data_IF_467807553929
#
_entry.id   IF_467807553929
#
_cell.length_a   1.000
_cell.length_b   1.000
_cell.length_c   1.000
_cell.angle_alpha   90.00
_cell.angle_beta   90.00
_cell.angle_gamma   90.00
#
_symmetry.space_group_name_H-M   'P 1'
#
loop_
_entity.id
_entity.type
_entity.pdbx_description
1 polymer ?
#
# COMPACT_ATOMS: atom_id res chain seq x y z
N UNK A 1 18.27 29.66 5.48
CA UNK A 1 18.69 29.24 6.80
C UNK A 1 17.81 27.66 7.25
N UNK A 2 18.02 26.52 7.77
CA UNK A 2 17.28 25.73 8.05
C UNK A 2 17.35 25.91 9.46
N UNK A 3 15.70 25.84 10.13
CA UNK A 3 15.26 26.02 11.05
C UNK A 3 14.73 25.04 12.36
N UNK A 4 15.57 24.72 13.24
CA UNK A 4 14.98 23.74 14.13
C UNK A 4 13.48 23.76 14.49
N UNK A 5 12.67 22.84 14.56
CA UNK A 5 11.56 23.12 15.59
C UNK A 5 10.94 21.60 16.06
N UNK A 6 10.76 21.96 17.22
CA UNK A 6 10.12 20.60 18.59
C UNK A 6 9.31 21.16 18.51
N UNK A 7 8.48 19.29 18.30
CA UNK A 7 7.08 18.86 18.90
C UNK A 7 6.87 18.28 20.19
N UNK A 8 5.88 18.12 20.97
CA UNK A 8 5.50 17.30 21.72
C UNK A 8 4.82 15.70 20.77
N UNK A 9 4.10 14.91 21.79
CA UNK A 9 3.39 13.93 21.44
C UNK A 9 1.76 14.37 20.91
N UNK A 10 1.16 13.74 20.00
CA UNK A 10 -0.05 14.80 19.31
C UNK A 10 0.03 15.83 18.59
N UNK A 11 1.01 16.92 18.61
CA UNK A 11 1.25 18.14 18.08
C UNK A 11 1.08 18.04 16.14
N UNK A 12 0.67 18.87 15.98
CA UNK A 12 0.09 18.97 14.16
C UNK A 12 1.45 19.31 13.73
N UNK A 13 2.33 18.49 12.66
CA UNK A 13 3.19 19.26 12.10
C UNK A 13 2.89 20.48 10.80
N UNK A 14 2.21 19.80 10.12
CA UNK A 14 0.87 19.93 9.02
C UNK A 14 -0.55 19.74 8.89
N UNK A 15 -1.47 20.34 8.67
CA UNK A 15 -2.65 19.32 7.78
C UNK A 15 -2.60 19.40 6.78
N UNK A 16 -3.93 18.46 6.39
CA UNK A 16 -4.50 18.34 4.77
C UNK A 16 -4.89 19.51 4.43
N UNK A 17 -4.82 19.95 3.50
CA UNK A 17 -5.46 21.08 2.70
C UNK A 17 -4.81 22.59 3.17
N UNK A 18 -3.53 21.93 3.99
CA UNK A 18 -2.36 23.37 3.89
C UNK A 18 -1.63 23.56 2.76
N UNK A 19 -1.32 24.50 2.31
CA UNK A 19 -0.09 24.77 1.29
C UNK A 19 0.94 24.57 1.69
N UNK A 20 1.93 23.40 1.45
CA UNK A 20 2.79 23.54 1.56
C UNK A 20 4.11 24.36 1.32
N UNK A 21 4.89 24.58 2.24
CA UNK A 21 5.84 25.72 2.12
C UNK A 21 7.09 25.49 3.06
N UNK A 22 7.42 24.57 3.48
CA UNK A 22 8.76 23.78 3.58
C UNK A 22 8.72 22.25 3.20
N UNK A 23 10.34 22.29 3.31
CA UNK A 23 10.68 20.78 3.64
C UNK A 23 11.26 19.98 4.64
N UNK A 24 11.03 19.25 5.30
CA UNK A 24 10.87 18.71 7.17
C UNK A 24 12.06 17.75 6.83
N UNK A 25 12.82 17.65 7.81
CA UNK A 25 13.62 16.51 7.70
C UNK A 25 13.98 16.27 9.49
N UNK A 26 13.21 14.95 9.52
CA UNK A 26 12.86 14.32 11.26
C UNK A 26 14.71 13.69 11.79
N UNK A 27 14.62 14.76 12.56
CA UNK A 27 16.22 14.72 13.43
C UNK A 27 16.37 14.03 14.38
N UNK A 28 15.02 13.86 15.03
CA UNK A 28 15.20 12.83 16.15
C UNK A 28 13.10 12.71 16.45
N UNK A 29 13.11 11.36 16.85
CA UNK A 29 11.14 11.17 17.05
C UNK A 29 10.41 10.46 15.92
N UNK A 30 9.47 10.22 16.33
CA UNK A 30 8.24 9.53 15.15
C UNK A 30 7.11 10.88 14.81
N UNK A 31 7.00 11.05 13.57
CA UNK A 31 5.63 11.23 13.31
C UNK A 31 5.16 10.34 12.17
N UNK A 32 3.47 10.60 12.24
CA UNK A 32 2.37 10.21 11.59
C UNK A 32 1.74 10.39 10.70
N UNK A 33 1.25 10.07 9.31
CA UNK A 33 0.19 10.46 8.56
C UNK A 33 -1.37 10.43 9.55
N UNK A 34 -2.36 10.80 9.54
CA UNK A 34 -3.19 10.58 10.07
C UNK A 34 -4.57 11.00 8.56
N UNK A 35 -5.36 10.02 8.16
CA UNK A 35 -6.25 10.39 7.48
C UNK A 35 -7.39 10.59 7.74
N UNK A 36 -7.25 11.89 7.07
CA UNK A 36 -8.77 12.57 7.06
C UNK A 36 -9.61 12.63 6.13
N UNK A 37 -10.70 11.68 6.01
CA UNK A 37 -12.01 11.77 5.01
C UNK A 37 -12.53 10.05 4.69
N UNK A 38 -13.82 9.89 4.24
CA UNK A 38 -14.13 8.90 3.88
C UNK A 38 -13.75 8.36 2.59
N UNK A 39 -12.82 7.58 2.83
CA UNK A 39 -12.07 7.24 1.44
C UNK A 39 -11.66 5.77 1.69
N UNK A 40 -10.92 4.84 1.09
CA UNK A 40 -10.53 4.09 1.45
C UNK A 40 -9.00 4.13 2.45
N UNK A 41 -9.01 3.73 3.59
CA UNK A 41 -7.68 4.68 4.65
C UNK A 41 -6.65 4.29 3.93
N UNK A 42 -5.52 4.43 3.36
CA UNK A 42 -4.16 4.41 3.39
C UNK A 42 -3.26 4.17 5.02
N UNK A 43 -2.89 3.22 4.75
CA UNK A 43 -2.23 3.02 5.99
C UNK A 43 -1.48 4.43 6.59
N UNK A 44 -1.52 4.17 7.90
CA UNK A 44 -1.03 5.86 8.51
C UNK A 44 0.75 6.04 8.05
N UNK A 45 1.26 6.95 7.25
CA UNK A 45 2.42 6.31 6.68
C UNK A 45 3.52 7.23 8.00
N UNK A 46 4.36 6.71 8.27
CA UNK A 46 5.35 6.49 9.84
C UNK A 46 6.65 7.23 8.90
N UNK A 47 7.24 8.47 10.17
CA UNK A 47 8.72 8.88 9.71
C UNK A 47 9.42 8.92 10.88
N UNK A 48 10.18 8.23 10.65
CA UNK A 48 11.45 8.25 11.43
C UNK A 48 12.94 9.28 11.75
N UNK A 49 13.80 9.21 12.30
CA UNK A 49 14.94 9.88 12.22
C UNK A 49 15.65 9.63 10.48
N UNK A 50 16.04 10.54 9.96
CA UNK A 50 16.49 10.47 8.39
C UNK A 50 15.32 10.70 7.85
N UNK A 51 14.27 10.38 8.11
CA UNK A 51 12.88 10.24 6.94
C UNK A 51 12.66 12.07 6.78
N UNK A 52 11.84 12.27 5.67
CA UNK A 52 11.92 13.67 4.91
C UNK A 52 10.61 13.60 4.33
N UNK A 53 9.84 14.38 4.49
CA UNK A 53 8.78 14.89 4.11
C UNK A 53 8.66 16.55 3.06
N UNK A 54 7.87 16.43 2.50
CA UNK A 54 6.81 17.59 2.39
C UNK A 54 7.78 18.83 1.10
N UNK A 55 9.02 17.96 0.58
CA UNK A 55 10.09 18.49 -0.86
C UNK A 55 8.64 18.88 -1.53
N UNK A 56 7.49 17.93 -2.02
CA UNK A 56 7.10 17.80 -3.36
C UNK A 56 6.52 18.88 -3.10
N UNK A 57 5.65 19.48 -2.32
CA UNK A 57 4.72 21.11 -1.96
C UNK A 57 5.81 21.65 -2.24
N UNK A 58 7.14 22.34 -2.07
CA UNK A 58 8.18 23.21 -2.62
C UNK A 58 7.90 23.06 -4.28
N UNK A 59 7.88 22.05 -4.66
CA UNK A 59 7.77 21.86 -6.40
C UNK A 59 6.68 22.58 -6.95
N UNK A 60 5.56 21.31 -6.42
CA UNK A 60 4.22 21.78 -7.30
C UNK A 60 3.03 22.65 -6.89
N UNK A 61 3.82 23.02 -5.58
CA UNK A 61 3.33 24.10 -4.96
C UNK A 61 1.46 23.57 -4.34
N UNK A 62 1.63 22.06 -4.20
CA UNK A 62 0.09 21.36 -3.97
C UNK A 62 0.07 21.88 -2.61
N UNK A 63 -1.00 21.75 -1.93
CA UNK A 63 -1.81 21.45 -0.64
C UNK A 63 -1.60 20.07 -0.12
N UNK A 64 -0.92 19.70 1.33
CA UNK A 64 -0.83 18.63 1.95
C UNK A 64 -1.92 17.63 1.57
N UNK A 65 -1.70 16.70 1.16
CA UNK A 65 -3.02 15.66 1.23
C UNK A 65 -3.40 15.14 2.35
N UNK A 66 -2.68 15.07 3.19
CA UNK A 66 -2.39 14.47 4.75
C UNK A 66 -2.46 15.28 5.65
N UNK A 67 -2.64 15.34 7.25
CA UNK A 67 -2.06 15.36 8.20
C UNK A 67 -1.24 14.88 8.64
N UNK A 68 0.26 15.42 9.10
CA UNK A 68 1.54 14.92 9.97
C UNK A 68 1.20 15.45 11.21
N UNK A 69 1.33 14.66 12.13
CA UNK A 69 1.15 14.10 13.70
C UNK A 69 2.47 13.77 14.28
N UNK A 70 3.35 14.61 15.10
CA UNK A 70 3.61 13.90 15.71
C UNK A 70 3.78 12.88 16.61
N UNK A 71 3.99 11.51 16.86
CA UNK A 71 3.33 10.41 17.63
C UNK A 71 4.39 10.44 19.03
N UNK A 72 5.62 11.19 18.97
CA UNK A 72 6.16 11.21 20.36
C UNK A 72 6.87 12.20 20.41
N UNK A 73 7.72 12.52 21.36
CA UNK A 73 8.97 13.68 20.91
C UNK A 73 9.17 14.17 19.69
N UNK A 74 9.02 14.89 19.25
CA UNK A 74 9.43 15.28 17.72
C UNK A 74 10.25 16.83 17.90
N UNK A 75 11.77 16.10 16.75
CA UNK A 75 12.45 17.70 16.33
C UNK A 75 12.94 17.43 14.53
N UNK A 76 12.58 18.74 14.01
CA UNK A 76 12.93 18.48 12.48
C UNK A 76 13.34 19.37 12.52
N UNK A 77 14.06 19.65 11.12
CA UNK A 77 14.86 20.81 10.16
C UNK A 77 13.59 20.88 9.54
N UNK A 78 13.91 22.20 9.67
CA UNK A 78 12.77 23.03 8.70
C UNK A 78 13.29 23.75 7.79
N UNK A 79 13.33 23.62 6.68
CA UNK A 79 13.68 24.23 5.27
C UNK A 79 12.31 24.95 4.61
N UNK A 80 12.62 26.27 4.83
CA UNK A 80 11.40 27.25 4.12
C UNK A 80 11.41 27.02 2.73
N UNK A 81 10.00 27.36 2.02
CA UNK A 81 10.19 27.99 0.31
C UNK A 81 11.18 28.98 -0.02
N UNK A 82 11.21 29.95 1.09
CA UNK A 82 11.77 31.13 0.78
C UNK A 82 13.61 30.83 0.39
N UNK A 83 13.95 30.05 1.41
CA UNK A 83 14.91 29.26 1.63
C UNK A 83 15.77 28.66 0.97
N UNK A 84 14.75 27.29 0.39
CA UNK A 84 15.07 26.37 -0.56
C UNK A 84 14.91 27.73 -1.94
N UNK A 85 14.54 28.21 -2.38
CA UNK A 85 14.34 28.86 -3.39
C UNK A 85 15.74 29.90 -3.61
N UNK A 86 16.01 30.27 -2.62
CA UNK A 86 17.45 30.73 -2.35
C UNK A 86 18.82 29.90 -2.33
N UNK A 87 18.42 29.03 -1.91
CA UNK A 87 19.43 28.14 -2.13
C UNK A 87 19.77 27.18 -3.60
N UNK A 88 18.52 26.91 -4.18
CA UNK A 88 18.33 26.66 -5.39
C UNK A 88 18.95 27.87 -6.81
N UNK A 89 18.64 29.45 -6.54
CA UNK A 89 19.19 30.46 -7.08
C UNK A 89 20.83 30.70 -7.07
N UNK A 90 21.12 29.59 -5.93
CA UNK A 90 22.67 29.99 -5.48
C UNK A 90 23.65 28.73 -6.64
N UNK A 91 23.00 27.51 -7.09
CA UNK A 91 23.26 26.58 -7.99
C UNK A 91 23.15 26.93 -10.00
N UNK A 92 24.13 26.39 -10.18
CA UNK A 92 23.90 26.68 -12.02
C UNK A 92 22.48 26.48 -12.85
N UNK A 93 21.97 26.64 -13.59
CA UNK A 93 20.62 26.21 -14.01
C UNK A 93 20.49 24.75 -14.09
N UNK A 94 21.82 23.99 -14.76
CA UNK A 94 21.45 22.86 -15.20
C UNK A 94 21.54 22.06 -13.22
N UNK A 95 21.68 22.18 -12.64
CA UNK A 95 21.83 21.66 -10.99
C UNK A 95 20.61 22.32 -10.22
N UNK A 96 20.31 22.85 -10.49
CA UNK A 96 18.83 23.74 -10.29
C UNK A 96 17.91 22.64 -10.71
N UNK A 97 17.86 21.99 -12.17
CA UNK A 97 16.86 21.57 -12.96
C UNK A 97 16.93 20.14 -12.62
N UNK A 98 18.12 19.85 -12.27
CA UNK A 98 18.18 18.25 -11.92
C UNK A 98 18.00 17.93 -10.63
N UNK A 99 18.08 19.03 -9.49
CA UNK A 99 17.79 18.93 -7.89
C UNK A 99 16.00 18.77 -8.01
N UNK A 100 15.84 20.12 -8.70
CA UNK A 100 14.09 19.62 -8.83
C UNK A 100 13.46 18.53 -9.33
N UNK A 101 14.09 17.72 -10.26
CA UNK A 101 13.49 16.67 -11.08
C UNK A 101 13.94 15.64 -9.93
N UNK A 102 15.07 15.58 -9.07
CA UNK A 102 15.06 14.61 -8.17
C UNK A 102 14.08 14.64 -7.00
N UNK A 103 13.63 15.94 -6.34
CA UNK A 103 12.82 16.04 -5.25
C UNK A 103 11.77 15.75 -5.72
N UNK A 104 11.09 16.23 -7.15
CA UNK A 104 10.03 15.80 -7.56
C UNK A 104 9.39 14.31 -7.46
N UNK A 105 10.82 13.52 -8.15
CA UNK A 105 10.80 12.29 -8.14
C UNK A 105 10.99 11.17 -6.68
N UNK A 106 11.10 11.75 -5.76
CA UNK A 106 11.61 11.41 -4.24
C UNK A 106 10.70 10.78 -3.72
N UNK A 107 9.22 10.84 -4.06
CA UNK A 107 8.07 9.99 -3.23
C UNK A 107 7.96 9.02 -3.37
N UNK A 108 8.26 8.71 -5.51
CA UNK A 108 8.01 7.64 -5.94
C UNK A 108 9.35 6.45 -5.69
N UNK A 109 10.55 7.04 -5.22
CA UNK A 109 12.40 6.62 -5.10
C UNK A 109 11.57 5.87 -3.63
N UNK A 110 11.03 6.51 -2.59
CA UNK A 110 10.48 6.16 -0.78
C UNK A 110 9.14 5.03 -1.60
N UNK A 111 7.90 5.26 -2.21
CA UNK A 111 7.49 4.78 -2.41
C UNK A 111 7.85 3.10 -2.82
N UNK A 112 8.64 2.70 -3.98
CA UNK A 112 9.15 1.83 -4.80
C UNK A 112 10.38 1.26 -4.02
N UNK A 113 11.27 1.73 -2.76
CA UNK A 113 12.11 1.31 -2.27
C UNK A 113 10.95 0.69 -0.79
N UNK A 114 10.37 0.69 -0.57
CA UNK A 114 8.68 -0.07 0.12
C UNK A 114 9.06 -1.45 -0.24
N UNK A 115 8.82 -1.23 -1.74
CA UNK A 115 8.69 -2.46 -2.10
C UNK A 115 9.83 -3.75 -2.12
N UNK A 116 9.98 -4.32 -1.36
CA UNK A 116 10.32 -6.13 -0.99
C UNK A 116 11.67 -6.46 -2.27
N UNK A 117 10.47 -6.16 -3.48
CA UNK A 117 11.02 -6.66 -4.89
C UNK A 117 11.93 -6.28 -5.35
N UNK A 118 13.00 -4.83 -4.52
CA UNK A 118 13.78 -3.67 -5.00
C UNK A 118 14.97 -3.17 -3.82
N UNK A 119 14.43 -4.31 -2.72
CA UNK A 119 15.49 -3.82 -1.33
C UNK A 119 16.86 -4.23 -2.15
N UNK A 120 17.50 -5.06 -2.80
CA UNK A 120 18.73 -5.01 -3.29
C UNK A 120 18.94 -4.37 -4.07
N UNK A 121 18.80 -3.16 -4.68
CA UNK A 121 18.94 -2.39 -5.15
C UNK A 121 19.64 -1.30 -4.05
N UNK A 122 20.93 -0.76 -5.32
CA UNK A 122 21.65 0.75 -4.07
C UNK A 122 20.84 1.86 -4.63
N UNK A 123 21.19 2.90 -4.07
CA UNK A 123 20.40 3.90 -4.69
C UNK A 123 20.53 4.32 -5.83
N UNK A 124 21.94 4.48 -6.26
CA UNK A 124 22.39 5.17 -7.65
C UNK A 124 21.39 4.23 -8.82
N UNK A 125 21.80 2.88 -8.25
CA UNK A 125 21.52 1.87 -9.27
C UNK A 125 20.00 1.94 -9.17
N UNK A 126 19.04 1.80 -8.52
CA UNK A 126 17.53 2.57 -8.57
C UNK A 126 17.21 3.93 -9.06
N UNK A 127 18.08 4.73 -9.00
CA UNK A 127 18.25 6.36 -9.54
C UNK A 127 17.66 6.11 -10.80
N UNK A 128 18.88 4.92 -11.86
CA UNK A 128 19.19 5.37 -13.15
C UNK A 128 17.55 4.26 -13.67
N UNK A 129 17.43 3.18 -12.42
CA UNK A 129 16.29 2.32 -13.42
C UNK A 129 14.58 3.12 -12.95
N UNK A 130 14.16 3.83 -12.10
CA UNK A 130 13.25 4.08 -11.96
C UNK A 130 12.88 5.55 -12.77
N UNK A 131 14.21 6.21 -13.03
CA UNK A 131 13.62 7.33 -14.15
C UNK A 131 13.33 6.32 -15.61
N UNK A 132 13.15 5.04 -15.84
CA UNK A 132 12.78 4.20 -17.19
C UNK A 132 11.41 3.88 -16.97
N UNK A 133 10.81 3.74 -15.34
CA UNK A 133 9.41 3.23 -15.33
C UNK A 133 8.61 4.48 -15.83
N UNK A 134 7.85 3.89 -16.93
CA UNK A 134 6.61 4.50 -17.27
C UNK A 134 5.73 4.92 -16.14
N UNK A 135 4.24 5.59 -17.08
CA UNK A 135 3.09 5.80 -16.08
C UNK A 135 2.27 5.99 -16.59
N UNK A 136 1.28 5.11 -15.86
CA UNK A 136 -0.36 5.30 -16.56
C UNK A 136 -0.93 5.52 -15.34
N UNK A 137 -2.07 6.33 -16.15
CA UNK A 137 -3.04 6.92 -15.12
C UNK A 137 -4.69 6.41 -16.00
N UNK A 138 -5.73 5.52 -15.02
CA UNK A 138 -6.90 4.95 -15.80
C UNK A 138 -8.09 5.59 -14.77
N UNK A 139 -8.60 5.95 -15.40
CA UNK A 139 -10.05 6.56 -14.84
C UNK A 139 -11.12 5.25 -14.49
N UNK A 140 -11.58 5.40 -12.98
CA UNK A 140 -12.71 4.39 -12.94
C UNK A 140 -13.51 3.42 -14.02
N UNK A 141 -13.71 2.49 -14.11
CA UNK A 141 -14.08 1.79 -14.83
C UNK A 141 -13.48 1.02 -16.23
N UNK A 142 -12.49 1.91 -16.82
CA UNK A 142 -11.14 1.98 -17.28
C UNK A 142 -10.64 0.68 -17.19
N UNK A 143 -10.47 -0.19 -18.74
CA UNK A 143 -9.61 -1.59 -18.18
C UNK A 143 -7.94 -1.43 -19.00
N UNK A 144 -7.37 -1.72 -18.18
CA UNK A 144 -6.05 -1.50 -18.13
C UNK A 144 -5.44 -2.71 -19.24
N UNK A 145 -5.59 -3.72 -19.33
CA UNK A 145 -5.59 -4.68 -20.48
C UNK A 145 -6.64 -5.54 -20.43
N UNK A 146 -6.89 -6.60 -21.42
CA UNK A 146 -7.62 -7.27 -21.53
C UNK A 146 -7.16 -8.66 -21.46
N UNK A 147 -7.68 -10.02 -21.01
CA UNK A 147 -7.57 -11.32 -21.04
C UNK A 147 -7.03 -11.83 -21.95
N UNK A 148 -6.49 -12.71 -22.27
CA UNK A 148 -5.58 -13.35 -23.38
C UNK A 148 -4.67 -12.44 -24.39
N UNK A 149 -4.50 -11.33 -23.44
CA UNK A 149 -4.17 -9.85 -24.00
C UNK A 149 -2.25 -10.78 -24.01
N UNK A 150 -0.95 -10.18 -25.23
CA UNK A 150 0.14 -10.42 -25.13
C UNK A 150 0.46 -9.64 -24.19
N UNK A 151 1.39 -10.02 -22.91
CA UNK A 151 2.42 -9.42 -21.88
C UNK A 151 3.72 -9.04 -22.30
N UNK A 152 4.15 -8.44 -22.22
CA UNK A 152 5.81 -7.45 -22.06
C UNK A 152 5.92 -6.89 -20.83
N UNK A 153 5.03 -6.48 -20.19
CA UNK A 153 5.04 -5.28 -19.05
C UNK A 153 4.23 -6.30 -17.93
N UNK A 154 4.79 -5.70 -16.55
CA UNK A 154 4.33 -5.25 -15.56
C UNK A 154 3.93 -4.34 -15.04
N UNK A 155 2.97 -4.03 -13.79
CA UNK A 155 2.33 -3.17 -13.44
C UNK A 155 2.51 -3.11 -12.25
N UNK A 156 2.88 -1.90 -11.48
CA UNK A 156 2.75 -1.38 -9.84
C UNK A 156 1.67 -0.99 -9.92
N UNK A 157 0.81 -0.78 -8.34
CA UNK A 157 -0.15 0.17 -8.41
C UNK A 157 0.58 1.48 -7.56
N UNK A 158 0.56 2.36 -8.11
CA UNK A 158 0.90 3.29 -7.07
C UNK A 158 -0.18 4.44 -6.17
N UNK A 159 -0.96 4.16 -6.90
CA UNK A 159 -2.45 4.66 -6.04
C UNK A 159 -3.78 4.30 -6.71
N UNK A 160 -4.68 4.13 -6.54
CA UNK A 160 -5.55 3.05 -5.89
C UNK A 160 -6.46 1.68 -6.66
N UNK A 161 -7.15 1.27 -7.18
CA UNK A 161 -7.44 -0.35 -6.71
C UNK A 161 -8.36 -0.85 -8.24
N UNK A 162 -7.61 -1.74 -8.97
CA UNK A 162 -8.25 -2.76 -9.33
C UNK A 162 -8.57 -4.14 -9.71
N UNK A 163 -9.37 -4.39 -10.50
CA UNK A 163 -10.19 -5.38 -10.31
C UNK A 163 -9.21 -6.55 -11.18
N UNK A 164 -9.18 -7.64 -10.86
CA UNK A 164 -8.84 -8.54 -11.80
C UNK A 164 -9.90 -10.01 -12.43
N UNK A 165 -10.64 -9.59 -13.58
CA UNK A 165 -11.84 -10.79 -13.35
C UNK A 165 -11.71 -11.51 -14.96
N UNK A 166 -11.55 -12.80 -14.81
CA UNK A 166 -12.01 -13.75 -16.16
C UNK A 166 -13.35 -14.02 -16.42
N UNK A 167 -13.70 -14.78 -17.09
CA UNK A 167 -14.50 -14.92 -17.63
C UNK A 167 -14.75 -16.52 -18.03
N UNK A 168 -15.38 -17.48 -17.04
CA UNK A 168 -15.50 -18.93 -17.05
C UNK A 168 -16.67 -19.62 -17.19
N UNK A 169 -17.12 -19.76 -18.45
CA UNK A 169 -18.16 -20.75 -18.60
C UNK A 169 -19.49 -19.50 -18.34
N UNK A 170 -19.27 -18.88 -19.29
CA UNK A 170 -20.32 -17.34 -19.56
C UNK A 170 -20.41 -16.71 -18.23
N UNK A 171 -19.94 -17.18 -16.95
CA UNK A 171 -19.90 -16.57 -15.68
C UNK A 171 -18.44 -15.63 -15.47
N UNK A 172 -18.58 -14.14 -15.23
CA UNK A 172 -17.70 -13.58 -14.64
C UNK A 172 -17.01 -13.59 -13.46
N UNK A 173 -16.26 -14.27 -13.33
CA UNK A 173 -15.43 -14.32 -12.22
C UNK A 173 -14.45 -13.52 -11.62
N UNK A 174 -14.29 -12.93 -10.67
CA UNK A 174 -13.21 -11.80 -9.76
C UNK A 174 -11.74 -13.07 -9.74
N UNK A 175 -10.91 -12.97 -9.80
CA UNK A 175 -9.32 -13.80 -9.42
C UNK A 175 -8.91 -12.79 -8.22
N UNK A 176 -8.67 -11.68 -8.38
CA UNK A 176 -8.12 -10.28 -7.40
C UNK A 176 -8.60 -9.23 -6.99
N UNK A 177 -8.25 -8.15 -6.33
CA UNK A 177 -7.92 -7.46 -6.32
C UNK A 177 -6.79 -6.66 -5.66
N UNK A 178 -6.52 -5.50 -6.48
CA UNK A 178 -5.45 -5.11 -6.54
C UNK A 178 -4.78 -3.77 -5.83
N UNK A 179 -4.18 -3.11 -4.72
CA UNK A 179 -3.98 -2.09 -4.20
C UNK A 179 -2.73 -1.14 -4.44
N UNK A 180 -2.99 -0.10 -3.65
CA UNK A 180 -1.18 0.65 -3.82
C UNK A 180 -0.25 -0.37 -3.28
N UNK A 181 0.84 -1.07 -4.20
CA UNK A 181 2.49 -1.25 -3.82
C UNK A 181 2.07 -2.75 -4.41
N UNK A 182 1.05 -3.23 -4.64
CA UNK A 182 0.85 -4.30 -5.39
C UNK A 182 1.22 -4.56 -7.09
N UNK A 183 1.79 -5.66 -7.22
CA UNK A 183 2.24 -5.84 -8.43
C UNK A 183 1.21 -6.60 -9.38
N UNK A 184 1.34 -5.97 -10.89
CA UNK A 184 0.11 -6.95 -11.40
C UNK A 184 0.97 -7.23 -12.78
N UNK A 185 0.46 -8.69 -13.79
CA UNK A 185 1.02 -8.92 -14.75
C UNK A 185 2.24 -9.87 -14.26
N UNK A 186 2.85 -9.57 -13.11
CA UNK A 186 4.18 -10.39 -12.70
C UNK A 186 4.42 -11.90 -13.05
N UNK A 187 3.18 -12.80 -13.16
CA UNK A 187 3.39 -13.95 -13.60
C UNK A 187 3.84 -13.94 -14.88
N UNK A 188 2.84 -12.91 -15.76
CA UNK A 188 2.93 -13.37 -17.11
C UNK A 188 3.97 -12.78 -17.74
N UNK A 189 5.29 -12.03 -16.99
CA UNK A 189 6.32 -11.56 -17.15
C UNK A 189 7.02 -12.57 -16.82
N UNK A 190 7.36 -13.51 -15.59
CA UNK A 190 8.09 -13.50 -15.14
C UNK A 190 7.84 -15.29 -16.00
N UNK A 191 6.49 -15.82 -16.47
CA UNK A 191 6.75 -17.08 -17.12
C UNK A 191 6.25 -17.18 -18.47
N UNK A 192 6.36 -15.95 -18.91
CA UNK A 192 6.14 -15.98 -20.47
C UNK A 192 4.40 -16.38 -20.87
N UNK A 193 3.38 -16.11 -19.84
CA UNK A 193 1.98 -16.22 -20.12
C UNK A 193 1.12 -15.37 -21.01
N UNK A 194 0.47 -15.60 -21.23
CA UNK A 194 -0.46 -13.82 -21.86
C UNK A 194 -1.33 -13.73 -20.59
N UNK A 195 -2.10 -12.61 -20.59
CA UNK A 195 -2.89 -12.08 -19.92
C UNK A 195 -4.13 -13.27 -18.97
N UNK A 196 -4.03 -13.03 -17.88
CA UNK A 196 -5.02 -14.71 -17.42
C UNK A 196 -6.06 -13.82 -17.17
N UNK A 197 -6.38 -12.52 -16.85
CA UNK A 197 -7.68 -11.75 -16.91
C UNK A 197 -7.61 -10.45 -17.24
N UNK A 198 -8.96 -9.68 -17.28
CA UNK A 198 -9.05 -8.25 -17.69
C UNK A 198 -8.80 -7.51 -16.59
N UNK A 199 -8.10 -6.19 -16.22
CA UNK A 199 -7.70 -5.85 -15.33
C UNK A 199 -8.43 -4.75 -15.33
N UNK A 200 -9.31 -3.98 -14.54
CA UNK A 200 -10.22 -2.98 -14.60
C UNK A 200 -10.07 -1.85 -13.61
N UNK A 201 -9.90 -0.88 -13.22
CA UNK A 201 -10.15 0.69 -12.62
C UNK A 201 -11.42 0.35 -11.77
N UNK A 202 -11.40 0.06 -10.69
CA UNK A 202 -12.12 0.29 -9.62
C UNK A 202 -12.15 1.80 -9.15
N UNK A 203 -11.45 2.16 -8.85
CA UNK A 203 -11.28 3.44 -8.57
C UNK A 203 -10.17 4.47 -9.37
N UNK A 204 -10.26 5.67 -9.59
CA UNK A 204 -8.83 6.19 -10.64
C UNK A 204 -7.54 5.57 -9.81
N UNK A 205 -6.59 5.53 -10.78
CA UNK A 205 -5.64 4.35 -10.65
C UNK A 205 -4.35 5.06 -11.29
N UNK A 206 -3.03 5.31 -10.54
CA UNK A 206 -1.74 5.80 -11.15
C UNK A 206 -0.90 4.17 -10.74
N UNK A 207 -0.25 4.39 -11.60
CA UNK A 207 0.32 2.78 -12.26
C UNK A 207 1.53 3.17 -12.57
N UNK A 208 2.66 2.21 -12.11
CA UNK A 208 3.94 2.46 -13.27
C UNK A 208 4.22 1.18 -13.76
N UNK A 209 4.77 1.78 -15.06
CA UNK A 209 4.83 0.56 -16.14
C UNK A 209 6.10 -0.11 -15.59
N UNK A 210 6.72 -1.50 -15.63
CA UNK A 210 7.66 -2.06 -16.09
C UNK A 210 7.82 -3.32 -17.00
N UNK A 211 8.42 -2.55 -18.01
CA UNK A 211 9.04 -3.76 -19.34
C UNK A 211 9.93 -4.81 -18.46
N UNK A 212 9.85 -5.76 -19.69
CA UNK A 212 10.41 -6.84 -19.92
C UNK A 212 12.13 -6.67 -19.28
N UNK A 213 12.40 -5.91 -20.26
CA UNK A 213 14.09 -5.66 -20.67
C UNK A 213 14.34 -5.02 -19.06
N UNK A 214 13.69 -3.96 -18.59
CA UNK A 214 13.84 -3.20 -17.46
C UNK A 214 13.44 -3.99 -15.98
N UNK A 215 13.04 -5.03 -16.21
CA UNK A 215 12.58 -5.95 -15.16
C UNK A 215 13.81 -7.03 -15.24
N UNK A 216 14.40 -7.48 -16.03
CA UNK A 216 15.52 -8.18 -16.21
C UNK A 216 17.08 -7.68 -15.77
N UNK A 217 16.91 -6.20 -15.69
CA UNK A 217 17.76 -5.20 -15.61
C UNK A 217 17.68 -5.21 -14.43
N UNK A 218 16.55 -5.22 -12.87
CA UNK A 218 16.63 -4.53 -11.68
C UNK A 218 16.58 -5.63 -11.25
N UNK A 219 16.73 -7.46 -11.59
CA UNK A 219 16.81 -8.22 -11.58
C UNK A 219 17.83 -9.19 -11.93
N UNK A 220 19.29 -8.73 -11.90
CA UNK A 220 20.20 -9.63 -12.84
C UNK A 220 20.71 -10.91 -11.95
N UNK A 221 20.34 -11.22 -11.07
CA UNK A 221 20.38 -12.30 -10.30
C UNK A 221 19.35 -13.13 -9.84
N UNK A 222 19.44 -14.21 -10.04
CA UNK A 222 18.29 -15.22 -10.15
C UNK A 222 17.82 -15.11 -8.26
N UNK A 223 18.72 -14.85 -7.54
CA UNK A 223 18.45 -14.99 -6.22
C UNK A 223 17.44 -13.31 -6.07
N UNK A 224 18.03 -12.35 -6.95
CA UNK A 224 17.14 -11.22 -6.60
C UNK A 224 15.18 -11.42 -6.95
N UNK A 225 15.06 -12.55 -7.73
CA UNK A 225 14.26 -13.42 -8.27
C UNK A 225 13.39 -14.14 -7.60
N UNK A 226 13.91 -14.69 -6.67
CA UNK A 226 13.68 -15.66 -6.06
C UNK A 226 12.21 -15.29 -4.99
N UNK A 227 11.92 -14.11 -4.61
CA UNK A 227 11.22 -13.75 -3.53
C UNK A 227 9.62 -13.20 -5.04
N UNK A 228 10.40 -12.84 -6.06
CA UNK A 228 9.21 -12.18 -7.20
C UNK A 228 8.62 -13.78 -7.73
N UNK A 229 9.21 -14.78 -7.57
CA UNK A 229 8.97 -16.36 -8.31
C UNK A 229 7.86 -16.80 -7.14
N UNK A 230 8.63 -16.79 -5.87
CA UNK A 230 7.89 -17.21 -4.96
C UNK A 230 6.66 -16.76 -4.96
N UNK A 231 6.37 -15.27 -5.04
CA UNK A 231 5.08 -14.70 -4.94
C UNK A 231 4.03 -14.68 -6.14
N UNK A 232 4.71 -14.57 -7.22
CA UNK A 232 3.59 -15.37 -8.53
C UNK A 232 3.66 -16.72 -8.30
N UNK A 233 4.56 -17.46 -7.94
CA UNK A 233 3.79 -19.19 -8.21
C UNK A 233 2.33 -19.12 -7.27
N UNK A 234 2.67 -18.50 -5.76
CA UNK A 234 1.53 -18.57 -4.96
C UNK A 234 0.07 -17.68 -5.27
N UNK A 235 0.75 -16.82 -6.06
CA UNK A 235 -0.91 -16.03 -6.64
C UNK A 235 -1.00 -16.59 -8.42
N UNK A 236 -0.56 -17.39 -9.11
CA UNK A 236 -0.81 -18.44 -9.86
C UNK A 236 -1.45 -19.43 -9.24
N UNK A 237 -1.28 -20.38 -7.80
CA UNK A 237 -1.99 -21.27 -7.33
C UNK A 237 -3.21 -20.45 -7.16
N UNK A 238 -3.06 -19.29 -6.20
CA UNK A 238 -4.91 -18.69 -5.87
C UNK A 238 -5.46 -18.71 -6.90
N UNK A 239 -5.11 -18.68 -8.41
CA UNK A 239 -6.08 -18.00 -9.52
C UNK A 239 -6.37 -19.39 -9.60
N UNK A 240 -5.77 -20.76 -10.13
CA UNK A 240 -5.97 -22.06 -10.36
C UNK A 240 -6.83 -22.47 -9.23
N UNK A 241 -6.87 -22.33 -8.08
CA UNK A 241 -8.01 -22.88 -7.41
C UNK A 241 -9.37 -21.46 -7.23
N UNK A 242 -9.34 -20.25 -7.53
CA UNK A 242 -10.72 -19.51 -7.50
C UNK A 242 -11.20 -20.33 -8.86
N UNK A 243 -11.03 -20.72 -9.81
CA UNK A 243 -10.64 -21.00 -11.58
C UNK A 243 -11.62 -22.58 -11.04
N UNK A 244 -10.94 -23.61 -10.10
CA UNK A 244 -11.21 -24.96 -9.95
C UNK A 244 -12.38 -25.20 -9.16
N UNK A 245 -12.86 -24.31 -8.36
CA UNK A 245 -14.38 -24.44 -7.52
C UNK A 245 -15.24 -24.15 -8.56
N UNK A 246 -15.77 -25.36 -8.51
CA UNK A 246 -17.06 -25.48 -9.54
C UNK A 246 -18.37 -25.11 -8.63
N UNK A 247 -18.70 -24.60 -7.18
CA UNK A 247 -19.49 -24.59 -6.73
C UNK A 247 -19.43 -23.03 -6.01
N UNK A 248 -20.10 -22.19 -6.43
CA UNK A 248 -20.49 -20.88 -5.52
C UNK A 248 -20.71 -19.82 -6.82
N UNK A 249 -21.86 -20.05 -7.21
CA UNK A 249 -23.23 -19.09 -7.82
C UNK A 249 -23.77 -19.09 -6.01
N UNK A 250 -23.46 -18.24 -5.79
CA UNK A 250 -24.49 -17.26 -4.82
C UNK A 250 -23.79 -15.76 -5.05
N UNK A 251 -24.46 -15.12 -5.47
CA UNK A 251 -24.99 -13.78 -4.80
C UNK A 251 -24.17 -12.50 -4.37
N UNK A 252 -24.35 -11.73 -4.79
CA UNK A 252 -23.81 -10.77 -3.33
C UNK A 252 -24.74 -10.44 -2.26
N UNK A 253 -24.38 -12.02 -1.09
CA UNK A 253 -24.82 -12.33 -0.08
C UNK A 253 -23.94 -11.82 0.88
N UNK A 254 -24.40 -10.69 0.86
CA UNK A 254 -23.86 -10.09 2.51
C UNK A 254 -22.83 -10.59 3.22
N UNK A 255 -21.73 -10.00 3.11
CA UNK A 255 -20.10 -10.53 4.28
C UNK A 255 -20.69 -11.27 5.18
N UNK A 256 -20.30 -12.15 5.96
CA UNK A 256 -20.64 -12.49 7.11
C UNK A 256 -20.52 -11.91 7.93
N UNK A 257 -21.56 -11.18 8.75
CA UNK A 257 -21.85 -10.51 9.58
C UNK A 257 -21.54 -10.85 10.61
N UNK A 258 -20.53 -11.31 11.37
CA UNK A 258 -19.77 -11.76 12.55
C UNK A 258 -20.72 -11.32 13.96
N UNK A 259 -21.54 -11.69 15.09
CA UNK A 259 -21.94 -11.85 15.56
C UNK A 259 -21.00 -11.69 16.94
N UNK A 260 -20.74 -10.32 17.55
CA UNK A 260 -19.30 -10.39 18.40
C UNK A 260 -20.63 -10.36 20.08
N UNK A 261 -20.26 -11.94 20.60
CA UNK A 261 -20.75 -11.75 21.99
C UNK A 261 -20.02 -11.62 22.63
N UNK A 262 -19.86 -11.27 24.13
CA UNK A 262 -19.61 -10.92 25.67
C UNK A 262 -19.01 -12.47 25.99
N UNK A 263 -18.20 -12.81 26.58
CA UNK A 263 -18.12 -13.87 27.71
C UNK A 263 -17.25 -13.34 29.11
N UNK A 264 -17.41 -13.65 30.28
CA UNK A 264 -16.66 -13.82 31.56
C UNK A 264 -15.99 -15.26 32.35
N UNK A 265 -14.86 -15.07 31.86
CA UNK A 265 -14.06 -16.80 32.00
C UNK A 265 -14.65 -17.12 34.08
N UNK A 266 -15.10 -18.03 34.29
CA UNK A 266 -14.76 -18.30 35.52
C UNK A 266 -13.74 -18.99 36.33
N UNK A 267 -13.51 -18.29 37.60
CA UNK A 267 -12.03 -18.70 38.15
C UNK A 267 -11.19 -17.68 38.27
N UNK A 268 -11.16 -16.15 37.37
CA UNK A 268 -10.12 -15.92 37.27
C UNK A 268 -10.64 -13.90 38.70
N UNK A 269 -9.65 -13.84 39.27
CA UNK A 269 -10.29 -13.03 40.49
C UNK A 269 -9.70 -11.90 39.51
N UNK A 270 -9.77 -10.96 38.97
CA UNK A 270 -9.55 -10.26 37.84
C UNK A 270 -10.08 -10.04 36.59
N UNK A 271 -11.61 -10.25 36.23
CA UNK A 271 -12.05 -10.89 35.69
C UNK A 271 -12.66 -10.14 34.62
N UNK A 272 -11.39 -9.94 33.60
CA UNK A 272 -11.98 -9.06 32.13
C UNK A 272 -13.26 -9.70 31.60
N UNK A 273 -14.23 -9.06 30.99
CA UNK A 273 -14.78 -9.41 30.02
C UNK A 273 -14.38 -9.38 28.61
N UNK A 274 -14.28 -10.76 27.90
CA UNK A 274 -13.52 -10.79 26.37
C UNK A 274 -14.76 -11.08 25.53
N UNK A 275 -14.29 -10.55 23.93
CA UNK A 275 -15.20 -10.69 22.98
C UNK A 275 -14.74 -12.37 22.61
N UNK A 276 -16.05 -12.65 22.14
CA UNK A 276 -15.79 -14.02 21.10
C UNK A 276 -16.96 -14.08 20.02
N UNK A 277 -16.61 -14.18 18.56
CA UNK A 277 -17.09 -14.99 17.71
C UNK A 277 -17.40 -16.02 17.26
N UNK A 278 -18.46 -16.80 16.98
CA UNK A 278 -18.44 -18.28 16.27
C UNK A 278 -18.00 -17.93 14.71
N UNK A 279 -17.46 -18.75 14.47
CA UNK A 279 -16.82 -19.11 12.72
C UNK A 279 -16.81 -20.71 12.50
N UNK A 280 -18.02 -20.35 11.43
CA UNK A 280 -18.38 -21.97 11.05
C UNK A 280 -17.22 -22.33 9.86
N UNK A 281 -16.30 -21.59 9.46
CA UNK A 281 -15.71 -22.43 8.96
C UNK A 281 -13.88 -22.11 9.18
N UNK A 282 -13.15 -22.80 9.10
CA UNK A 282 -12.00 -22.23 9.02
C UNK A 282 -11.16 -21.24 7.96
N UNK A 283 -12.04 -21.04 6.91
CA UNK A 283 -11.71 -19.89 6.28
C UNK A 283 -12.03 -18.13 6.60
N UNK A 284 -12.86 -18.59 7.39
CA UNK A 284 -13.66 -17.65 8.40
C UNK A 284 -13.20 -17.17 9.65
N UNK A 285 -12.12 -18.14 10.13
CA UNK A 285 -11.33 -17.78 11.95
C UNK A 285 -10.57 -16.83 12.23
N UNK A 286 -10.07 -16.85 11.29
CA UNK A 286 -9.36 -15.25 10.78
C UNK A 286 -9.71 -14.00 10.75
N UNK A 287 -11.16 -14.06 10.29
CA UNK A 287 -11.54 -13.00 10.65
C UNK A 287 -12.58 -12.70 11.66
N UNK A 288 -13.26 -13.92 12.28
CA UNK A 288 -13.39 -13.76 13.54
C UNK A 288 -12.85 -13.13 14.52
N UNK A 289 -11.10 -13.65 14.03
CA UNK A 289 -10.02 -13.26 15.63
C UNK A 289 -10.08 -11.58 15.08
N UNK A 290 -10.26 -11.23 14.08
CA UNK A 290 -10.76 -9.53 13.75
C UNK A 290 -11.43 -8.87 14.16
N UNK A 291 -12.76 -9.48 14.49
CA UNK A 291 -14.17 -9.11 14.84
C UNK A 291 -14.00 -8.98 15.74
N UNK A 292 -13.17 -10.10 17.14
CA UNK A 292 -13.08 -9.79 18.06
C UNK A 292 -11.98 -8.78 18.87
N UNK A 293 -11.07 -8.69 18.20
CA UNK A 293 -9.77 -7.44 18.17
C UNK A 293 -10.55 -6.02 18.16
N UNK A 294 -11.34 -5.50 17.08
CA UNK A 294 -11.81 -4.98 16.87
C UNK A 294 -13.15 -4.29 18.40
N UNK A 295 -13.83 -5.93 18.49
CA UNK A 295 -14.78 -5.22 19.73
C UNK A 295 -13.80 -4.93 21.05
N UNK A 296 -12.86 -5.88 21.35
CA UNK A 296 -12.33 -5.81 22.37
C UNK A 296 -11.52 -3.96 22.50
N UNK A 297 -11.24 -3.22 21.30
CA UNK A 297 -10.59 -2.28 21.07
C UNK A 297 -11.52 -0.62 21.05
N UNK A 298 -12.98 -0.90 21.19
CA UNK A 298 -13.86 -0.44 20.68
C UNK A 298 -13.64 0.58 19.50
N UNK A 299 -13.16 -0.37 18.62
CA UNK A 299 -13.28 1.05 17.22
C UNK A 299 -14.49 0.38 16.47
N UNK A 300 -14.95 0.92 15.56
CA UNK A 300 -15.71 0.99 14.63
C UNK A 300 -15.29 1.35 13.40
N UNK A 301 -14.18 0.58 13.28
CA UNK A 301 -13.94 0.36 11.96
C UNK A 301 -14.65 -0.58 11.20
N UNK A 302 -14.69 0.28 9.73
CA UNK A 302 -15.93 -0.28 8.87
C UNK A 302 -14.41 -1.52 8.01
N UNK A 303 -13.97 -2.35 9.09
CA UNK A 303 -13.73 -3.91 8.84
C UNK A 303 -13.78 -4.53 7.59
N UNK A 304 -15.32 -4.02 7.73
CA UNK A 304 -16.42 -5.38 6.95
C UNK A 304 -16.11 -5.04 5.61
N UNK A 305 -15.71 -4.19 5.10
CA UNK A 305 -15.62 -3.86 3.53
C UNK A 305 -14.01 -4.10 3.24
N UNK A 306 -13.07 -3.94 4.38
CA UNK A 306 -11.98 -3.76 4.01
C UNK A 306 -11.77 -5.54 3.92
N UNK A 307 -12.16 -6.49 4.87
CA UNK A 307 -12.38 -7.93 5.01
C UNK A 307 -12.69 -8.60 3.56
N UNK A 308 -13.72 -7.84 2.83
CA UNK A 308 -14.26 -7.94 1.55
C UNK A 308 -12.73 -8.74 0.93
N UNK A 309 -11.88 -7.69 0.21
CA UNK A 309 -10.29 -8.42 -0.34
C UNK A 309 -10.14 -9.16 0.85
N UNK A 310 -9.98 -9.32 1.30
CA UNK A 310 -9.20 -10.39 2.28
C UNK A 310 -9.98 -12.19 2.19
N UNK A 311 -11.28 -11.70 2.26
CA UNK A 311 -12.10 -13.28 1.80
C UNK A 311 -11.60 -13.49 0.08
N UNK A 312 -10.99 -13.06 -0.83
CA UNK A 312 -10.96 -13.36 -1.97
C UNK A 312 -9.72 -14.84 -2.47
N UNK A 313 -8.91 -14.24 -0.89
CA UNK A 313 -7.71 -15.53 -1.13
C UNK A 313 -8.19 -17.35 -1.11
N UNK A 314 -9.57 -17.52 -0.07
CA UNK A 314 -9.63 -18.77 -0.01
C UNK A 314 -8.45 -19.59 0.07
N UNK A 315 -7.54 -19.20 1.00
CA UNK A 315 -6.52 -20.05 1.86
C UNK A 315 -7.08 -19.59 3.13
N UNK A 316 -6.89 -21.03 3.98
CA UNK A 316 -6.82 -20.66 5.73
C UNK A 316 -6.08 -19.91 6.23
N UNK A 317 -6.57 -19.05 6.77
CA UNK A 317 -5.19 -17.69 7.07
C UNK A 317 -4.40 -18.56 8.18
N UNK A 318 -2.69 -18.44 8.06
CA UNK A 318 -1.98 -18.88 9.50
C UNK A 318 -1.30 -17.37 9.98
N UNK A 319 -0.81 -17.53 11.03
CA UNK A 319 -0.76 -17.00 11.83
C UNK A 319 0.35 -15.80 10.82
N UNK A 320 0.35 -15.61 9.77
CA UNK A 320 1.65 -14.72 9.73
C UNK A 320 0.70 -13.91 8.65
N UNK A 321 -0.03 -14.00 7.67
CA UNK A 321 -1.00 -13.47 7.21
C UNK A 321 -1.83 -13.30 8.03
N UNK A 322 -2.37 -13.76 8.95
CA UNK A 322 -3.37 -12.62 10.23
C UNK A 322 -2.66 -11.62 10.92
N UNK A 323 -1.37 -11.86 11.21
CA UNK A 323 -0.26 -10.27 11.58
C UNK A 323 -0.39 -9.37 10.43
N UNK A 324 -0.19 -10.06 9.16
CA UNK A 324 -0.09 -8.72 8.07
C UNK A 324 -1.69 -8.31 8.02
N UNK A 325 -2.28 -8.87 7.81
CA UNK A 325 -3.84 -8.30 8.73
C UNK A 325 -4.32 -7.55 9.03
N UNK A 326 -3.95 -8.11 9.81
CA UNK A 326 -3.93 -7.14 11.43
C UNK A 326 -3.22 -6.04 11.14
N UNK A 327 -2.28 -5.88 10.60
CA UNK A 327 -1.23 -4.45 10.31
C UNK A 327 -2.23 -3.65 9.66
N UNK A 328 -2.42 -4.28 8.18
CA UNK A 328 -3.26 -3.58 7.17
C UNK A 328 -4.42 -2.83 7.92
N UNK A 329 -5.19 -3.68 8.71
CA UNK A 329 -6.16 -2.97 9.23
C UNK A 329 -5.93 -2.13 10.52
N UNK A 330 -4.69 -1.69 10.79
CA UNK A 330 -4.28 -0.84 12.26
C UNK A 330 -4.31 -1.32 13.08
N UNK A 331 -4.43 -2.91 13.50
CA UNK A 331 -4.40 -3.41 14.95
C UNK A 331 -2.85 -3.54 15.31
N UNK A 332 -2.22 -4.17 14.43
CA UNK A 332 -0.57 -4.38 15.24
C UNK A 332 0.34 -2.87 14.49
N UNK A 333 0.57 -1.98 15.45
CA UNK A 333 1.79 -1.29 15.52
C UNK A 333 2.86 -2.17 15.49
N UNK A 334 3.94 -1.84 14.71
CA UNK A 334 5.16 -2.25 14.84
C UNK A 334 6.12 -1.52 16.22
N UNK A 335 6.54 -2.69 17.03
CA UNK A 335 7.09 -2.42 18.31
C UNK A 335 8.47 -1.57 17.78
#
# INVERSE_FOLDING_TARGET
MCALRTLGSGDTVVRAGEAGNAWYVVLAGKARTTVAGQGPASAPRLYSEGDTFGHHALIESAPWPETIRADAGLTLAVLARTDFDAWVATLSAAEGTLLRQRLARQQDFEFLGRLNVFAHLDADAAELLFDRLGRVSIARGDRLYSENAPSDVCYIVRRGRLRLITTVHQSRRQLALRVDGDLIGEIELLYGSPRMADAIADTDCELFTLSQDLFDELTPREEDRHALYQLATDRLLQYQNALAGDDARGSQESLPTFDVGWTSLPGQRYGGSYPYVRADSPVTAGLACLAMIDAAQRRQSGWQARVEQLLWDRAPDTLLSLSRKAEQCGHLSHL
#
